data_IF_734992750438
#
_entry.id   IF_734992750438
#
_cell.length_a   1.000
_cell.length_b   1.000
_cell.length_c   1.000
_cell.angle_alpha   90.00
_cell.angle_beta   90.00
_cell.angle_gamma   90.00
#
_symmetry.space_group_name_H-M   'P 1'
#
loop_
_entity.id
_entity.type
_entity.pdbx_description
1 polymer ?
#
# COMPACT_ATOMS: atom_id res chain seq x y z
N UNK A 1 -55.56 23.26 -51.11
CA UNK A 1 -54.29 23.15 -51.14
C UNK A 1 -53.36 23.84 -49.21
N UNK A 2 -52.68 23.31 -49.20
CA UNK A 2 -51.83 23.54 -47.53
C UNK A 2 -52.31 23.44 -46.02
N UNK A 3 -52.16 22.76 -45.12
CA UNK A 3 -50.56 21.97 -44.83
C UNK A 3 -51.11 20.93 -44.06
N UNK A 4 -49.73 20.11 -44.09
CA UNK A 4 -49.38 18.69 -43.60
C UNK A 4 -49.01 19.20 -41.74
N UNK A 5 -49.09 18.97 -40.76
CA UNK A 5 -48.04 18.35 -39.63
C UNK A 5 -48.58 17.59 -38.80
N UNK A 6 -47.77 16.59 -39.04
CA UNK A 6 -47.48 15.42 -38.14
C UNK A 6 -46.60 16.15 -36.64
N UNK A 7 -47.10 15.51 -35.57
CA UNK A 7 -46.54 15.44 -34.24
C UNK A 7 -46.57 14.34 -33.20
N UNK A 8 -46.36 12.96 -34.04
CA UNK A 8 -45.89 12.00 -32.71
C UNK A 8 -44.13 12.71 -32.15
N UNK A 9 -43.79 12.40 -30.90
CA UNK A 9 -42.65 12.18 -30.42
C UNK A 9 -42.31 11.69 -29.05
N UNK A 10 -42.37 10.16 -29.25
CA UNK A 10 -42.01 9.37 -28.27
C UNK A 10 -40.96 9.28 -27.19
N UNK A 11 -41.14 8.94 -26.06
CA UNK A 11 -40.28 8.38 -25.18
C UNK A 11 -38.70 9.11 -25.19
N UNK A 12 -38.52 10.09 -23.69
CA UNK A 12 -37.24 10.63 -23.46
C UNK A 12 -36.96 10.38 -22.21
N UNK A 13 -35.55 9.70 -21.67
CA UNK A 13 -35.01 9.53 -20.84
C UNK A 13 -35.90 8.78 -19.67
N UNK A 14 -35.55 7.67 -19.52
CA UNK A 14 -35.52 6.68 -18.38
C UNK A 14 -34.01 5.88 -18.06
N UNK A 15 -32.87 7.21 -18.47
CA UNK A 15 -31.72 6.06 -18.17
C UNK A 15 -30.72 7.15 -17.74
N UNK A 16 -31.03 7.44 -16.31
CA UNK A 16 -30.19 8.34 -15.85
C UNK A 16 -29.84 7.62 -14.41
N UNK A 17 -29.87 6.27 -14.51
CA UNK A 17 -29.92 5.78 -13.20
C UNK A 17 -28.76 4.39 -13.05
N UNK A 18 -27.45 4.86 -13.42
CA UNK A 18 -26.28 4.10 -13.69
C UNK A 18 -25.17 5.03 -13.63
N UNK A 19 -25.02 6.03 -13.13
CA UNK A 19 -23.26 6.01 -12.78
C UNK A 19 -22.91 4.76 -11.79
N UNK A 20 -22.16 4.22 -11.83
CA UNK A 20 -21.58 3.03 -11.35
C UNK A 20 -20.20 4.01 -10.39
N UNK A 21 -20.15 4.73 -9.60
CA UNK A 21 -19.34 5.20 -8.74
C UNK A 21 -18.53 3.98 -8.32
N UNK A 22 -16.98 3.51 -9.40
CA UNK A 22 -16.59 3.07 -9.04
C UNK A 22 -15.24 3.79 -8.85
N UNK A 23 -15.44 5.19 -8.06
CA UNK A 23 -14.55 5.69 -7.23
C UNK A 23 -13.48 4.70 -6.45
N UNK A 24 -12.08 5.28 -6.10
CA UNK A 24 -10.72 4.77 -5.32
C UNK A 24 -11.26 4.06 -4.08
N UNK A 25 -10.86 2.57 -3.99
CA UNK A 25 -11.33 2.35 -2.58
C UNK A 25 -10.33 1.69 -1.51
N UNK A 26 -10.43 2.79 -0.73
CA UNK A 26 -9.78 3.10 0.67
C UNK A 26 -9.59 1.91 1.00
N UNK A 27 -8.16 1.37 2.14
CA UNK A 27 -7.97 0.29 2.76
C UNK A 27 -6.87 0.02 3.13
N UNK A 28 -6.21 -1.26 3.58
CA UNK A 28 -4.63 -1.15 3.80
C UNK A 28 -3.87 -2.69 3.28
N UNK A 29 -2.97 -1.98 2.97
CA UNK A 29 -1.81 -3.17 2.67
C UNK A 29 -1.50 -3.70 3.62
N UNK A 30 -0.84 -5.05 3.17
CA UNK A 30 0.26 -5.44 4.13
C UNK A 30 1.67 -5.89 3.40
N UNK A 31 3.03 -5.11 4.04
CA UNK A 31 4.15 -5.68 3.91
C UNK A 31 4.68 -6.84 4.89
N UNK A 32 4.92 -7.49 4.36
CA UNK A 32 5.57 -9.21 4.73
C UNK A 32 7.10 -9.24 4.52
N UNK A 33 7.96 -9.15 5.30
CA UNK A 33 9.55 -9.52 5.21
C UNK A 33 9.52 -11.20 4.97
N UNK A 34 10.30 -11.62 4.48
CA UNK A 34 11.51 -12.50 4.17
C UNK A 34 12.41 -12.63 4.74
N UNK A 35 13.20 -12.66 5.53
CA UNK A 35 14.60 -12.76 6.16
C UNK A 35 15.28 -14.16 6.25
N UNK A 36 16.45 -14.40 5.68
CA UNK A 36 17.61 -15.29 6.19
C UNK A 36 17.50 -15.36 7.55
N UNK A 37 17.40 -14.75 8.59
CA UNK A 37 17.98 -14.76 9.53
C UNK A 37 16.70 -14.70 10.71
N UNK A 38 15.49 -15.27 10.52
CA UNK A 38 14.62 -15.00 11.38
C UNK A 38 14.63 -14.75 12.78
N UNK A 39 14.23 -13.85 13.74
CA UNK A 39 13.98 -13.50 15.43
C UNK A 39 15.89 -13.05 15.58
N UNK A 40 16.80 -13.14 14.47
CA UNK A 40 17.85 -12.95 14.72
C UNK A 40 17.97 -11.34 14.34
N UNK A 41 17.04 -10.83 13.51
CA UNK A 41 17.34 -9.32 13.13
C UNK A 41 16.45 -8.74 13.92
N UNK A 42 17.17 -7.58 14.38
CA UNK A 42 16.59 -6.25 15.44
C UNK A 42 15.56 -5.41 15.17
N UNK A 43 16.65 -4.65 13.64
CA UNK A 43 16.00 -3.56 13.14
C UNK A 43 16.22 -3.51 11.40
N UNK A 44 14.69 -3.17 10.65
CA UNK A 44 14.92 -2.86 9.63
C UNK A 44 14.70 -1.31 8.82
N UNK A 45 15.78 -0.84 7.99
CA UNK A 45 15.18 0.33 7.58
C UNK A 45 14.84 -0.14 5.67
N UNK A 46 13.79 0.82 5.39
CA UNK A 46 13.12 0.47 4.35
C UNK A 46 11.92 1.65 3.67
N UNK A 47 12.09 1.59 2.21
CA UNK A 47 11.03 2.90 1.63
C UNK A 47 9.93 2.28 0.81
N UNK A 48 8.84 2.53 1.00
CA UNK A 48 7.42 2.44 0.54
C UNK A 48 7.54 3.68 -0.58
N UNK A 49 7.76 3.34 -2.16
CA UNK A 49 7.23 4.35 -3.04
C UNK A 49 5.76 4.08 -3.82
N UNK A 50 4.91 5.06 -3.72
CA UNK A 50 3.47 4.74 -4.32
C UNK A 50 3.50 5.85 -5.24
N UNK A 51 1.21 5.87 -5.99
CA UNK A 51 1.12 6.65 -6.41
C UNK A 51 0.63 7.77 -5.75
N UNK A 52 0.47 7.65 -4.08
CA UNK A 52 -0.08 8.91 -3.22
C UNK A 52 0.65 8.07 -2.28
N UNK A 53 0.84 9.51 -1.22
CA UNK A 53 1.04 9.78 0.36
C UNK A 53 0.24 8.50 0.89
N UNK A 54 0.92 7.86 1.86
CA UNK A 54 0.34 6.85 2.65
C UNK A 54 -0.60 7.54 3.57
N UNK A 55 -1.45 6.67 3.79
CA UNK A 55 -3.06 7.35 4.95
C UNK A 55 -2.46 7.38 6.56
N UNK A 56 -1.65 5.96 6.60
CA UNK A 56 -1.41 5.44 7.73
C UNK A 56 -0.03 4.20 7.62
N UNK A 57 0.68 4.13 8.65
CA UNK A 57 1.59 3.16 8.47
C UNK A 57 1.45 2.62 10.53
N UNK A 58 1.06 1.27 10.47
CA UNK A 58 1.04 0.48 11.94
C UNK A 58 1.70 -0.75 11.88
N UNK A 59 2.62 -0.68 12.58
CA UNK A 59 3.34 -1.64 13.14
C UNK A 59 2.68 -3.15 12.92
N UNK A 60 3.59 -4.26 13.25
CA UNK A 60 3.11 -5.52 12.93
C UNK A 60 3.40 -6.20 14.59
N UNK A 61 2.32 -7.06 15.08
CA UNK A 61 2.40 -7.26 16.72
C UNK A 61 3.90 -7.65 16.89
N UNK A 62 4.70 -6.99 18.40
CA UNK A 62 5.72 -6.94 18.99
C UNK A 62 6.87 -5.97 18.43
N UNK A 63 6.21 -5.04 17.00
CA UNK A 63 7.25 -4.72 16.36
C UNK A 63 7.04 -2.69 16.98
N UNK A 64 8.11 -2.46 16.93
CA UNK A 64 7.53 -0.34 16.61
C UNK A 64 7.93 -0.16 15.08
N UNK A 65 7.41 1.27 14.62
CA UNK A 65 7.56 2.15 13.36
C UNK A 65 7.70 3.28 13.92
N UNK A 66 8.96 3.76 12.92
CA UNK A 66 9.21 5.13 12.83
C UNK A 66 9.42 5.61 11.66
N UNK A 67 8.23 6.53 11.14
CA UNK A 67 8.63 6.36 9.56
C UNK A 67 8.44 8.21 9.73
N UNK A 68 8.36 8.71 8.46
CA UNK A 68 8.74 10.10 8.06
C UNK A 68 7.86 10.65 6.81
N UNK A 69 6.68 10.60 6.71
CA UNK A 69 5.86 10.60 5.40
C UNK A 69 6.40 11.73 4.78
N UNK A 70 6.94 11.45 3.36
CA UNK A 70 6.58 12.41 2.41
C UNK A 70 5.51 12.26 1.52
N UNK A 71 5.24 12.93 0.07
CA UNK A 71 4.57 12.58 -0.94
C UNK A 71 4.11 11.58 -1.56
N UNK A 72 5.14 10.79 -2.24
CA UNK A 72 5.21 9.51 -3.06
C UNK A 72 6.36 8.41 -2.11
N UNK A 73 6.62 8.87 -1.44
CA UNK A 73 7.76 7.93 -1.06
C UNK A 73 7.73 7.85 0.57
N UNK A 74 7.50 7.33 1.29
CA UNK A 74 7.44 6.66 2.92
C UNK A 74 8.67 6.09 3.34
N UNK A 75 9.75 7.03 3.85
CA UNK A 75 10.23 6.15 5.02
C UNK A 75 10.39 5.50 5.89
N UNK A 76 11.01 4.31 6.37
CA UNK A 76 9.97 3.68 7.40
C UNK A 76 11.40 2.66 8.42
N UNK A 77 11.73 3.13 9.49
CA UNK A 77 12.20 2.18 10.29
C UNK A 77 11.51 1.11 11.14
N UNK A 78 11.67 -0.10 11.25
CA UNK A 78 10.78 -0.88 12.07
C UNK A 78 11.98 -1.57 13.39
N UNK A 79 11.29 -1.70 14.26
CA UNK A 79 12.71 -2.52 15.24
C UNK A 79 11.69 -3.50 16.17
N UNK A 80 12.47 -4.34 16.41
CA UNK A 80 11.76 -5.44 17.20
C UNK A 80 12.16 -6.97 16.76
N UNK A 81 12.02 -8.21 17.29
CA UNK A 81 11.90 -9.34 16.68
C UNK A 81 11.56 -9.49 15.53
N UNK A 82 12.44 -9.31 14.48
CA UNK A 82 12.08 -9.25 12.77
C UNK A 82 11.67 -10.97 12.41
N UNK A 83 10.73 -11.84 12.20
CA UNK A 83 10.67 -13.09 11.39
C UNK A 83 10.25 -12.42 10.35
N UNK A 84 9.82 -14.11 9.48
CA UNK A 84 9.46 -14.20 8.09
C UNK A 84 7.68 -13.29 8.28
N UNK A 85 7.53 -13.02 7.73
CA UNK A 85 5.56 -12.32 7.98
C UNK A 85 5.95 -11.24 7.70
N UNK A 86 4.42 -10.16 8.56
CA UNK A 86 3.84 -8.93 8.27
C UNK A 86 4.50 -8.01 9.61
N UNK A 87 5.45 -6.86 8.90
CA UNK A 87 6.23 -6.48 9.39
C UNK A 87 5.57 -4.76 9.62
N UNK A 88 4.65 -4.26 8.46
CA UNK A 88 3.85 -2.98 9.14
C UNK A 88 2.79 -3.15 7.91
N UNK A 89 1.10 -2.73 8.31
CA UNK A 89 0.14 -2.42 7.45
C UNK A 89 0.56 -1.20 6.88
N UNK A 90 -0.09 -0.69 5.89
CA UNK A 90 -0.05 0.53 5.80
C UNK A 90 -1.79 1.30 4.68
N UNK A 91 -2.20 2.48 5.14
CA UNK A 91 -3.14 2.50 4.78
C UNK A 91 -2.80 3.52 3.47
N UNK A 92 -3.60 2.95 2.45
CA UNK A 92 -4.07 3.62 1.00
C UNK A 92 -5.11 4.17 0.79
N UNK A 93 -5.12 5.44 -0.42
CA UNK A 93 -6.28 5.44 -0.60
C UNK A 93 -7.09 4.76 -1.83
N UNK A 94 -6.67 3.72 -2.81
CA UNK A 94 -6.58 2.81 -3.49
C UNK A 94 -6.49 1.67 -3.25
N UNK A 95 -6.82 0.37 -2.82
CA UNK A 95 -5.93 -0.39 -2.49
C UNK A 95 -6.04 -1.40 -3.81
N UNK A 96 -6.77 -1.02 -4.87
CA UNK A 96 -6.31 -1.81 -6.56
C UNK A 96 -5.58 -0.78 -7.15
N UNK A 97 -4.53 -0.33 -6.53
CA UNK A 97 -3.42 0.17 -6.83
C UNK A 97 -2.12 -0.80 -6.48
N UNK A 98 -2.29 -1.66 -5.57
CA UNK A 98 -1.28 -2.24 -5.21
C UNK A 98 0.04 -3.01 -5.38
N UNK A 99 0.01 -2.77 -7.18
CA UNK A 99 0.48 -3.10 -7.85
C UNK A 99 1.56 -2.08 -8.44
N UNK A 100 1.18 -0.83 -7.69
CA UNK A 100 1.53 0.66 -8.46
C UNK A 100 3.36 0.65 -6.54
N UNK A 101 2.52 0.22 -5.46
CA UNK A 101 3.64 0.32 -4.38
C UNK A 101 4.93 -0.71 -4.51
N UNK A 102 5.57 0.21 -4.30
CA UNK A 102 6.96 -0.65 -4.06
C UNK A 102 7.72 -0.83 -2.93
N UNK A 103 8.46 -1.77 -2.49
CA UNK A 103 9.24 -1.76 -0.91
C UNK A 103 10.53 -1.80 -1.27
N UNK A 104 10.96 -1.26 -0.71
CA UNK A 104 12.73 -1.40 -0.75
C UNK A 104 13.58 -1.29 0.25
N UNK A 105 14.29 -2.26 0.70
CA UNK A 105 14.95 -3.00 1.68
C UNK A 105 16.32 -1.79 1.26
N UNK A 106 16.26 -0.60 2.73
CA UNK A 106 17.58 -0.33 2.60
C UNK A 106 19.00 -0.60 3.82
N UNK A 107 18.84 -1.15 4.75
CA UNK A 107 19.52 -1.84 5.78
C UNK A 107 18.47 -2.71 6.65
N UNK A 108 19.44 -3.86 6.98
CA UNK A 108 19.03 -4.78 8.25
C UNK A 108 19.91 -4.90 8.89
N UNK A 109 19.47 -4.59 10.45
CA UNK A 109 20.60 -4.81 11.56
C UNK A 109 20.41 -5.65 12.41
N UNK A 110 21.56 -6.59 12.85
CA UNK A 110 21.47 -7.81 13.71
C UNK A 110 20.86 -7.45 15.17
N UNK A 111 19.85 -8.50 16.04
CA UNK A 111 19.59 -8.13 16.90
C UNK A 111 20.05 -7.72 18.50
N UNK A 112 21.63 -9.11 18.34
CA UNK A 112 22.12 -8.97 19.11
C UNK A 112 23.33 -7.80 19.74
N UNK A 113 23.89 -7.09 18.36
CA UNK A 113 25.20 -6.28 18.28
C UNK A 113 24.97 -5.07 17.17
N UNK A 114 24.04 -4.93 16.66
CA UNK A 114 23.31 -3.79 15.79
C UNK A 114 24.38 -3.93 14.58
N UNK A 115 24.82 -4.99 14.06
CA UNK A 115 25.84 -5.07 12.96
C UNK A 115 25.05 -4.87 11.54
N UNK A 116 25.45 -4.60 10.32
CA UNK A 116 24.28 -4.08 9.51
C UNK A 116 24.68 -5.41 8.63
N UNK A 117 23.84 -6.14 8.12
CA UNK A 117 23.64 -7.01 7.51
C UNK A 117 23.58 -7.26 6.03
N UNK A 118 24.16 -8.04 5.25
CA UNK A 118 24.05 -8.02 3.92
C UNK A 118 23.03 -8.29 3.23
N UNK A 119 22.30 -8.11 2.37
CA UNK A 119 20.86 -7.35 2.28
C UNK A 119 20.30 -9.16 0.98
N UNK A 120 21.26 -10.08 1.08
CA UNK A 120 21.27 -11.11 0.10
C UNK A 120 20.22 -12.34 0.79
N UNK A 121 19.05 -12.91 -0.01
CA UNK A 121 18.01 -13.44 0.65
C UNK A 121 16.84 -12.69 1.53
N UNK A 122 17.00 -11.11 1.57
CA UNK A 122 15.94 -10.51 1.92
C UNK A 122 14.94 -10.16 0.68
N UNK A 123 13.88 -10.08 1.21
CA UNK A 123 12.84 -9.35 0.28
C UNK A 123 11.49 -8.75 1.12
N UNK A 124 10.71 -7.69 0.81
CA UNK A 124 9.60 -6.89 1.08
C UNK A 124 8.65 -7.18 0.61
N UNK A 125 7.53 -7.71 0.51
CA UNK A 125 6.09 -8.07 -0.32
C UNK A 125 5.28 -6.88 0.21
N UNK A 126 4.30 -6.45 -1.26
CA UNK A 126 3.23 -5.44 -0.85
C UNK A 126 2.58 -6.10 -1.28
N UNK A 127 0.94 -6.60 -0.40
CA UNK A 127 -0.07 -7.51 -0.72
C UNK A 127 -1.13 -7.04 -0.12
N UNK A 128 -2.58 -7.10 -0.73
CA UNK A 128 -3.42 -6.67 0.09
C UNK A 128 -3.99 -7.41 0.92
#
# INVERSE_FOLDING_TARGET
MKRVATWVLAATLAAAASCIDAGPVAGVLTLSLTTPNAGADGAILFSVTGPQPLASVTAGPGLRVFFQPSSTVTRCAVTGPLTNGTVVTIGVADVRQVAQYVATIQSVAASADFQLRALTGYSLTVSK
#
